data_IF_440758198287
#
_entry.id   IF_440758198287
#
_cell.length_a   1.000
_cell.length_b   1.000
_cell.length_c   1.000
_cell.angle_alpha   90.00
_cell.angle_beta   90.00
_cell.angle_gamma   90.00
#
_symmetry.space_group_name_H-M   'P 1'
#
loop_
_entity.id
_entity.type
_entity.pdbx_description
1 polymer ?
#
# COMPACT_ATOMS: atom_id res chain seq x y z
N UNK A 1 -14.49 3.08 -6.14
CA UNK A 1 -13.79 1.92 -6.04
C UNK A 1 -14.27 1.45 -4.33
N UNK A 2 -15.05 0.04 -4.32
CA UNK A 2 -15.06 -0.24 -3.09
C UNK A 2 -13.90 -0.84 -2.08
N UNK A 3 -12.99 -1.25 -2.72
CA UNK A 3 -12.22 -2.00 -1.59
C UNK A 3 -10.80 -2.00 -2.98
N UNK A 4 -9.53 -1.74 -1.96
CA UNK A 4 -8.16 -2.16 -2.95
C UNK A 4 -7.61 -3.11 -2.15
N UNK A 5 -7.09 -4.21 -3.26
CA UNK A 5 -6.29 -5.12 -2.70
C UNK A 5 -4.79 -5.38 -3.53
N UNK A 6 -4.29 -5.80 -2.97
CA UNK A 6 -2.80 -6.18 -2.97
C UNK A 6 -2.36 -7.59 -3.14
N UNK A 7 -1.28 -8.06 -4.29
CA UNK A 7 -1.02 -9.31 -4.02
C UNK A 7 0.25 -9.55 -3.44
N UNK A 8 1.23 -10.66 -3.35
CA UNK A 8 2.64 -10.93 -3.07
C UNK A 8 3.47 -10.47 -4.50
N UNK A 9 3.06 -10.24 -5.81
CA UNK A 9 3.47 -9.89 -6.73
C UNK A 9 3.56 -8.63 -6.95
N UNK A 10 3.24 -7.34 -6.20
CA UNK A 10 3.05 -6.40 -6.54
C UNK A 10 2.32 -5.37 -7.00
N UNK A 11 1.02 -6.50 -7.26
CA UNK A 11 0.19 -5.72 -8.06
C UNK A 11 -0.67 -5.30 -7.40
N UNK A 12 -1.32 -4.14 -7.68
CA UNK A 12 -2.61 -3.30 -7.05
C UNK A 12 -3.89 -3.34 -7.82
N UNK A 13 -5.05 -3.86 -7.44
CA UNK A 13 -6.14 -3.83 -8.13
C UNK A 13 -7.17 -2.83 -6.86
N UNK A 14 -7.86 -2.06 -7.69
CA UNK A 14 -8.98 -1.81 -7.07
C UNK A 14 -10.48 -2.59 -7.49
N UNK A 15 -11.28 -2.67 -6.48
CA UNK A 15 -12.31 -3.33 -7.08
C UNK A 15 -13.55 -2.56 -6.63
N UNK A 16 -14.35 -2.28 -7.53
CA UNK A 16 -15.79 -2.27 -7.55
C UNK A 16 -17.16 -3.37 -7.18
N UNK A 17 -17.44 -3.75 -6.11
CA UNK A 17 -18.02 -4.64 -5.78
C UNK A 17 -19.65 -4.94 -6.32
N UNK A 18 -20.27 -3.26 -6.93
CA UNK A 18 -21.65 -2.84 -6.99
C UNK A 18 -21.39 -3.39 -8.76
N UNK A 19 -20.76 -3.17 -9.74
CA UNK A 19 -20.34 -3.20 -11.00
C UNK A 19 -19.69 -4.68 -11.39
N UNK A 20 -19.55 -5.28 -10.07
CA UNK A 20 -18.51 -6.56 -10.33
C UNK A 20 -17.39 -6.34 -11.41
N UNK A 21 -16.76 -5.48 -11.07
CA UNK A 21 -15.69 -4.85 -12.17
C UNK A 21 -14.27 -4.72 -11.21
N UNK A 22 -12.67 -5.04 -11.99
CA UNK A 22 -11.74 -4.29 -11.32
C UNK A 22 -11.11 -3.56 -12.34
N UNK A 23 -9.82 -2.92 -11.52
CA UNK A 23 -9.10 -1.94 -12.61
C UNK A 23 -7.74 -2.54 -11.60
N UNK A 24 -6.42 -2.40 -12.22
CA UNK A 24 -5.25 -2.34 -12.26
C UNK A 24 -5.04 -1.06 -11.95
N UNK A 25 -4.34 -1.07 -10.40
CA UNK A 25 -4.32 0.48 -10.39
C UNK A 25 -2.62 0.54 -10.64
N UNK A 26 -1.91 -0.01 -10.76
CA UNK A 26 -0.87 -0.17 -11.55
C UNK A 26 -0.17 -1.24 -12.68
N UNK A 27 1.27 -0.64 -13.51
CA UNK A 27 1.20 -1.28 -15.19
C UNK A 27 1.37 -2.74 -14.38
N UNK A 28 0.92 -3.86 -14.52
CA UNK A 28 1.55 -5.52 -13.97
C UNK A 28 2.50 -5.77 -15.07
N UNK A 29 2.95 -5.42 -15.78
CA UNK A 29 4.39 -5.71 -17.04
C UNK A 29 5.59 -5.42 -16.23
N UNK A 30 5.30 -4.03 -15.36
CA UNK A 30 6.32 -3.74 -14.90
C UNK A 30 7.11 -4.13 -13.48
N UNK A 31 5.83 -4.67 -12.67
CA UNK A 31 6.48 -5.40 -11.50
C UNK A 31 7.58 -6.70 -11.61
N UNK A 32 8.22 -6.31 -10.28
CA UNK A 32 9.49 -7.39 -10.21
C UNK A 32 9.36 -8.20 -9.05
N UNK A 33 9.08 -9.56 -9.23
CA UNK A 33 8.94 -10.30 -8.43
C UNK A 33 9.72 -10.50 -6.94
N UNK A 34 9.60 -10.53 -5.37
CA UNK A 34 10.72 -10.29 -4.35
C UNK A 34 11.17 -8.81 -4.36
N UNK A 35 10.37 -7.86 -5.35
CA UNK A 35 11.12 -6.42 -4.86
C UNK A 35 9.80 -5.74 -4.97
N UNK A 36 8.72 -6.37 -5.02
CA UNK A 36 7.70 -5.15 -5.60
C UNK A 36 6.47 -5.84 -4.82
N UNK A 37 6.92 -6.77 -4.40
CA UNK A 37 5.80 -7.66 -3.03
C UNK A 37 5.06 -6.58 -2.07
N UNK A 38 4.19 -6.26 -2.04
CA UNK A 38 3.61 -6.09 -0.95
C UNK A 38 3.09 -6.84 0.24
N UNK A 39 3.34 -6.49 1.43
CA UNK A 39 3.21 -7.62 2.17
C UNK A 39 2.44 -7.31 3.37
N UNK A 40 2.10 -5.87 3.23
CA UNK A 40 0.95 -5.24 3.94
C UNK A 40 0.73 -3.69 3.58
N UNK A 41 -0.48 -3.31 3.88
CA UNK A 41 -1.47 -2.37 3.38
C UNK A 41 -2.44 -1.62 4.42
N UNK A 42 -2.07 -0.29 4.69
CA UNK A 42 -3.75 0.16 5.41
C UNK A 42 -3.72 1.34 4.97
N UNK A 43 -5.12 2.11 4.80
CA UNK A 43 -5.35 3.48 4.88
C UNK A 43 -4.96 4.44 5.58
N UNK A 44 -4.39 5.28 5.33
CA UNK A 44 -3.63 6.54 5.42
C UNK A 44 -5.00 7.17 6.93
N UNK A 45 -6.18 7.03 6.82
CA UNK A 45 -7.38 7.78 7.13
C UNK A 45 -8.74 7.36 7.25
N UNK A 46 -9.77 8.37 7.78
CA UNK A 46 -10.65 7.51 7.52
C UNK A 46 -11.39 8.21 6.25
N UNK A 47 -11.14 9.13 5.81
CA UNK A 47 -11.41 10.01 3.85
C UNK A 47 -10.79 8.46 2.91
N UNK A 48 -10.38 7.41 3.13
CA UNK A 48 -10.04 6.56 2.04
C UNK A 48 -9.17 7.27 0.97
N UNK A 49 -8.72 7.84 0.92
CA UNK A 49 -7.74 9.27 0.09
C UNK A 49 -6.98 8.13 -0.60
N UNK A 50 -5.71 7.87 0.55
CA UNK A 50 -4.57 7.12 0.06
C UNK A 50 -4.22 5.86 1.03
N UNK A 51 -3.82 4.88 0.70
CA UNK A 51 -3.04 3.28 1.27
C UNK A 51 -1.48 3.74 1.03
N UNK A 52 -1.29 3.61 2.31
CA UNK A 52 -0.10 3.19 2.77
C UNK A 52 0.68 1.81 2.51
N UNK A 53 1.56 1.05 1.65
CA UNK A 53 2.11 -0.16 1.46
C UNK A 53 3.39 0.37 1.98
N UNK A 54 3.59 -1.28 2.05
CA UNK A 54 4.89 -1.77 2.98
C UNK A 54 5.16 -3.27 1.94
N UNK A 55 6.33 -2.66 0.96
CA UNK A 55 7.47 -4.14 0.05
C UNK A 55 7.92 -4.87 0.68
N UNK A 56 8.39 -5.85 0.23
CA UNK A 56 9.69 -6.34 0.47
C UNK A 56 10.32 -6.61 0.54
N UNK A 57 11.14 -5.42 0.12
CA UNK A 57 12.62 -4.97 0.54
C UNK A 57 12.29 -3.66 1.35
N UNK A 58 11.25 -3.41 2.05
CA UNK A 58 10.88 -2.49 3.41
C UNK A 58 10.61 -1.44 2.97
N UNK A 59 10.82 -0.85 1.50
CA UNK A 59 10.22 0.34 1.04
C UNK A 59 8.96 0.71 1.70
N UNK A 60 8.32 1.50 2.04
CA UNK A 60 7.03 2.41 2.15
C UNK A 60 6.37 2.83 0.77
N UNK A 61 5.49 3.08 0.11
CA UNK A 61 4.71 3.51 -0.76
C UNK A 61 3.46 4.20 -0.89
N UNK A 62 3.19 5.33 -1.11
CA UNK A 62 1.41 5.70 -0.55
C UNK A 62 1.34 6.05 -1.73
N UNK A 63 0.17 5.15 -2.10
CA UNK A 63 -1.01 5.35 -3.51
C UNK A 63 -2.11 6.26 -2.97
N UNK A 64 -2.24 6.82 -4.10
CA UNK A 64 -3.44 8.34 -4.16
C UNK A 64 -4.07 7.78 -5.06
N UNK A 65 -5.43 7.82 -4.37
CA UNK A 65 -6.12 7.13 -5.08
C UNK A 65 -7.04 8.40 -5.71
N UNK A 66 -6.51 9.72 -5.69
CA UNK A 66 -7.27 10.41 -6.74
C UNK A 66 -6.48 11.12 -7.83
N UNK A 67 -5.31 10.67 -7.27
CA UNK A 67 -4.11 10.78 -8.89
C UNK A 67 -3.75 9.35 -9.43
N UNK A 68 -4.34 8.67 -8.84
CA UNK A 68 -4.27 7.07 -9.22
C UNK A 68 -2.28 6.86 -9.55
N UNK A 69 -1.47 7.44 -8.58
CA UNK A 69 -0.30 7.38 -8.45
C UNK A 69 0.45 6.52 -7.50
N UNK A 70 1.81 6.11 -7.67
CA UNK A 70 2.56 5.64 -6.39
C UNK A 70 3.39 5.89 -5.88
N UNK A 71 3.72 6.64 -5.06
CA UNK A 71 4.70 7.51 -4.68
C UNK A 71 5.61 6.74 -3.99
N UNK A 72 6.85 6.79 -3.72
CA UNK A 72 8.08 6.56 -3.04
C UNK A 72 7.76 7.55 -1.50
N UNK A 73 7.96 6.98 -0.60
CA UNK A 73 8.20 7.73 0.81
C UNK A 73 9.69 7.67 1.91
N UNK A 74 9.97 6.64 1.93
CA UNK A 74 10.67 5.90 2.96
C UNK A 74 11.05 4.40 3.21
N UNK A 75 12.28 4.27 3.28
CA UNK A 75 12.84 2.57 3.54
C UNK A 75 12.86 2.59 4.48
N UNK A 76 12.46 1.43 5.20
CA UNK A 76 12.38 1.52 6.97
C UNK A 76 13.59 0.72 7.53
N UNK A 77 14.45 1.54 8.68
CA UNK A 77 15.76 1.27 8.70
C UNK A 77 16.00 0.45 10.19
N UNK A 78 14.87 -0.21 10.55
CA UNK A 78 15.03 -0.41 11.87
C UNK A 78 14.12 -1.56 12.15
N UNK A 79 14.59 -2.40 13.10
CA UNK A 79 13.76 -4.32 12.91
C UNK A 79 14.51 -5.21 11.42
N UNK A 80 14.08 -6.36 11.82
CA UNK A 80 14.70 -7.18 10.66
C UNK A 80 13.71 -8.16 9.89
N UNK A 81 13.31 -8.65 8.68
CA UNK A 81 12.54 -9.23 8.35
C UNK A 81 11.31 -8.27 7.57
N UNK A 82 10.43 -9.21 6.68
CA UNK A 82 9.36 -8.31 6.36
C UNK A 82 8.08 -7.50 6.79
N UNK A 83 7.82 -6.76 6.86
CA UNK A 83 6.56 -6.13 7.17
C UNK A 83 5.21 -7.25 7.43
N UNK A 84 4.82 -7.27 8.56
CA UNK A 84 3.86 -7.77 8.90
C UNK A 84 2.63 -7.56 9.25
N UNK A 85 2.89 -6.38 9.21
CA UNK A 85 1.87 -5.22 9.22
C UNK A 85 1.88 -3.90 9.68
N UNK A 86 0.84 -3.12 9.15
CA UNK A 86 1.17 -1.82 9.33
C UNK A 86 0.06 -1.07 10.30
N UNK A 87 0.19 -0.22 11.17
CA UNK A 87 -1.11 0.64 12.02
C UNK A 87 -0.99 1.76 11.86
N UNK A 88 -2.08 2.51 11.62
CA UNK A 88 -2.17 3.84 11.41
C UNK A 88 -2.51 4.67 13.07
N UNK A 89 -1.74 5.45 13.61
CA UNK A 89 -1.65 6.02 14.88
C UNK A 89 -2.68 7.33 14.33
N UNK A 90 -3.89 7.21 14.91
CA UNK A 90 -4.66 8.67 14.45
C UNK A 90 -4.03 9.65 15.86
N UNK A 91 -3.13 10.66 15.03
CA UNK A 91 -2.95 11.54 15.73
C UNK A 91 -2.66 12.57 15.07
N UNK A 92 -3.38 14.05 15.70
CA UNK A 92 -3.59 15.73 15.30
C UNK A 92 -2.70 15.36 13.81
N UNK A 93 -3.27 16.26 12.52
CA UNK A 93 -2.72 17.16 11.32
C UNK A 93 -1.63 16.05 10.68
N UNK A 94 -0.83 15.15 11.12
CA UNK A 94 -0.16 14.10 10.92
C UNK A 94 0.24 12.18 10.90
N UNK A 95 -0.03 11.95 10.16
CA UNK A 95 0.39 10.60 9.79
C UNK A 95 1.78 9.80 10.31
N UNK A 96 1.13 9.26 11.68
CA UNK A 96 2.41 8.41 12.24
C UNK A 96 1.73 6.86 11.89
N UNK A 97 2.89 6.07 11.90
CA UNK A 97 2.91 4.54 10.98
C UNK A 97 3.88 3.57 12.45
N UNK A 98 2.83 2.91 13.15
CA UNK A 98 3.20 1.53 13.60
C UNK A 98 4.02 0.71 12.55
N UNK A 99 5.27 0.22 12.37
CA UNK A 99 5.67 -1.24 11.82
C UNK A 99 5.70 -2.41 12.35
N UNK A 100 5.02 -3.01 12.25
CA UNK A 100 5.68 -4.81 12.59
C UNK A 100 5.76 -5.45 11.87
N UNK A 101 7.26 -5.95 12.39
CA UNK A 101 8.31 -6.77 11.05
C UNK A 101 8.36 -8.22 12.21
#
# INVERSE_FOLDING_TARGET
MDCIVAASTGALKGINLRENSFTNLLPIKSLVPKKDEITSMIWSGTGQTDVLAALFDRNLKLYDAHSNSFNQMFQITGGDGTVQGLHCLEKYSSHTYAVHT
#
